data_IF_784214476879
#
_entry.id   IF_784214476879
#
_cell.length_a   1.000
_cell.length_b   1.000
_cell.length_c   1.000
_cell.angle_alpha   90.00
_cell.angle_beta   90.00
_cell.angle_gamma   90.00
#
_symmetry.space_group_name_H-M   'P 1'
#
loop_
_entity.id
_entity.type
_entity.pdbx_description
1 polymer ?
#
# COMPACT_ATOMS: atom_id res chain seq x y z
N UNK A 1 -6.85 -20.39 -6.59
CA UNK A 1 -7.06 -18.82 -6.80
C UNK A 1 -5.42 -18.49 -5.96
N UNK A 2 -4.27 -18.11 -7.07
CA UNK A 2 -3.22 -17.52 -6.66
C UNK A 2 -2.88 -16.38 -6.71
N UNK A 3 -2.76 -15.81 -4.95
CA UNK A 3 -2.96 -14.29 -4.78
C UNK A 3 -0.91 -14.09 -4.54
N UNK A 4 -0.86 -12.49 -5.03
CA UNK A 4 0.36 -12.02 -4.88
C UNK A 4 -0.04 -10.99 -3.88
N UNK A 5 1.03 -10.30 -2.94
CA UNK A 5 1.20 -8.98 -2.30
C UNK A 5 2.51 -8.51 -2.81
N UNK A 6 2.57 -7.50 -3.16
CA UNK A 6 3.64 -6.86 -3.67
C UNK A 6 3.73 -5.35 -3.02
N UNK A 7 5.38 -5.38 -2.11
CA UNK A 7 5.43 -4.32 -1.85
C UNK A 7 7.12 -3.56 -1.81
N UNK A 8 7.08 -2.27 -1.80
CA UNK A 8 8.64 -1.77 -1.56
C UNK A 8 9.15 -1.39 -0.82
N UNK A 9 10.05 -2.32 -0.27
CA UNK A 9 10.71 -2.08 1.53
C UNK A 9 12.62 -1.25 0.99
N UNK A 10 12.31 -0.06 1.45
CA UNK A 10 13.68 0.83 1.68
C UNK A 10 14.33 0.50 2.71
N UNK A 11 15.72 0.73 2.74
CA UNK A 11 17.17 0.58 4.29
C UNK A 11 16.20 1.09 5.18
N UNK A 12 15.18 1.80 5.54
CA UNK A 12 15.02 2.49 6.86
C UNK A 12 14.53 1.23 7.76
N UNK A 13 15.21 1.70 8.92
CA UNK A 13 14.61 0.63 10.28
C UNK A 13 13.13 0.57 9.88
N UNK A 14 12.91 2.17 10.28
CA UNK A 14 10.99 1.81 10.16
C UNK A 14 10.18 1.36 9.53
N UNK A 15 11.02 1.28 7.98
CA UNK A 15 9.87 0.61 7.37
C UNK A 15 10.18 -1.13 7.35
N UNK A 16 11.22 -1.84 7.43
CA UNK A 16 12.01 -2.83 7.56
C UNK A 16 11.08 -3.18 8.58
N UNK A 17 10.62 -2.44 9.98
CA UNK A 17 9.61 -2.82 10.77
C UNK A 17 8.16 -2.97 10.40
N UNK A 18 7.74 -1.91 9.49
CA UNK A 18 6.49 -2.10 8.84
C UNK A 18 6.47 -3.07 8.09
N UNK A 19 7.44 -3.13 7.58
CA UNK A 19 7.25 -4.47 7.03
C UNK A 19 6.98 -6.04 7.58
N UNK A 20 7.33 -6.08 8.65
CA UNK A 20 6.91 -7.31 9.64
C UNK A 20 5.89 -6.88 9.68
N UNK A 21 4.93 -5.78 10.23
CA UNK A 21 3.71 -5.79 10.60
C UNK A 21 2.97 -6.58 9.35
N UNK A 22 3.28 -5.86 8.23
CA UNK A 22 2.71 -6.47 6.96
C UNK A 22 2.62 -7.97 6.69
N UNK A 23 3.80 -8.48 6.79
CA UNK A 23 4.45 -10.05 6.57
C UNK A 23 3.37 -10.75 7.96
N UNK A 24 3.38 -9.96 9.59
CA UNK A 24 2.87 -10.75 10.74
C UNK A 24 1.29 -11.23 10.06
N UNK A 25 0.75 -9.71 9.61
CA UNK A 25 -1.05 -9.97 9.01
C UNK A 25 -1.10 -11.03 7.97
N UNK A 26 -0.28 -11.19 7.14
CA UNK A 26 0.12 -12.07 6.17
C UNK A 26 -0.10 -13.55 6.26
N UNK A 27 0.57 -13.59 7.80
CA UNK A 27 0.95 -14.81 8.37
C UNK A 27 0.02 -15.11 8.93
N UNK A 28 -0.87 -14.49 9.93
CA UNK A 28 -1.79 -14.41 10.41
C UNK A 28 -2.97 -14.78 9.49
N UNK A 29 -3.62 -14.10 8.83
CA UNK A 29 -4.73 -14.78 7.87
C UNK A 29 -4.34 -15.49 6.78
N UNK A 30 -3.40 -15.95 6.71
CA UNK A 30 -3.13 -17.46 5.76
C UNK A 30 -2.85 -16.62 4.36
N UNK A 31 -2.82 -15.60 4.12
CA UNK A 31 -3.13 -14.98 2.95
C UNK A 31 -2.09 -15.29 1.97
N UNK A 32 -1.05 -16.19 2.23
CA UNK A 32 0.28 -16.61 1.09
C UNK A 32 -0.18 -17.88 0.96
N UNK A 33 -0.79 -18.75 1.46
CA UNK A 33 -1.16 -19.89 1.22
C UNK A 33 -0.97 -20.25 -0.19
N UNK A 34 -0.51 -20.92 -1.63
CA UNK A 34 -0.62 -20.60 -2.61
C UNK A 34 -0.25 -19.83 -2.94
N UNK A 35 0.18 -18.75 -2.42
CA UNK A 35 0.64 -17.22 -3.04
C UNK A 35 1.93 -16.72 -3.04
N UNK A 36 2.31 -15.77 -2.86
CA UNK A 36 3.85 -15.07 -2.78
C UNK A 36 3.70 -13.76 -2.32
N UNK A 37 4.65 -13.35 -1.41
CA UNK A 37 4.92 -11.91 -1.20
C UNK A 37 6.21 -11.61 -1.90
N UNK A 38 6.00 -10.85 -3.32
CA UNK A 38 6.67 -9.74 -3.42
C UNK A 38 7.55 -8.87 -3.15
N UNK A 39 8.64 -8.98 -2.78
CA UNK A 39 9.19 -7.98 -2.54
C UNK A 39 10.49 -7.19 -3.13
N UNK A 40 9.88 -6.10 -3.29
CA UNK A 40 11.13 -4.99 -3.92
C UNK A 40 11.66 -4.12 -3.07
N UNK A 41 13.13 -4.45 -2.85
CA UNK A 41 13.63 -4.20 -1.95
C UNK A 41 15.09 -3.41 -1.95
N UNK A 42 15.80 -1.97 -1.21
CA UNK A 42 16.75 -2.12 -1.22
C UNK A 42 17.90 -3.50 -1.05
N UNK A 43 19.14 -3.56 -1.45
CA UNK A 43 20.27 -4.59 -1.59
C UNK A 43 20.50 -5.05 -0.25
N UNK A 44 20.53 -3.46 0.59
CA UNK A 44 20.93 -3.64 2.32
C UNK A 44 19.59 -4.93 3.25
N UNK A 45 18.53 -4.28 2.58
CA UNK A 45 17.17 -5.49 3.42
C UNK A 45 17.26 -6.87 2.86
N UNK A 46 18.05 -7.33 2.42
CA UNK A 46 18.14 -8.65 1.37
C UNK A 46 18.42 -9.75 2.83
N UNK A 47 19.50 -9.15 3.53
CA UNK A 47 19.63 -9.89 4.88
C UNK A 47 18.74 -9.80 5.88
N UNK A 48 17.62 -9.00 5.98
CA UNK A 48 16.46 -8.63 7.01
C UNK A 48 15.66 -9.32 7.38
N UNK A 49 15.41 -9.75 5.81
CA UNK A 49 14.19 -10.21 5.02
C UNK A 49 13.72 -11.64 6.22
N UNK A 50 12.62 -11.93 6.25
CA UNK A 50 12.46 -13.21 6.77
C UNK A 50 12.87 -14.64 6.01
N UNK A 51 13.45 -15.85 6.45
CA UNK A 51 13.49 -16.67 5.47
C UNK A 51 12.45 -17.70 5.25
N UNK A 52 11.74 -17.47 4.37
CA UNK A 52 10.64 -18.31 3.72
C UNK A 52 10.51 -17.94 2.64
N UNK A 53 10.22 -19.06 2.20
CA UNK A 53 10.21 -19.70 0.14
C UNK A 53 9.16 -18.79 -0.34
N UNK A 54 8.07 -18.23 0.51
CA UNK A 54 6.77 -17.89 -0.12
C UNK A 54 7.16 -15.94 -0.60
N UNK A 55 8.76 -15.87 -0.37
CA UNK A 55 8.83 -14.51 -0.33
C UNK A 55 9.74 -14.62 -1.88
N UNK A 56 9.18 -13.48 -2.75
CA UNK A 56 9.74 -13.60 -4.07
C UNK A 56 10.57 -12.48 -3.98
N UNK A 57 12.10 -12.34 -3.72
CA UNK A 57 12.51 -10.93 -3.35
C UNK A 57 13.09 -10.58 -4.70
N UNK A 58 13.25 -9.16 -4.84
CA UNK A 58 13.72 -8.33 -5.99
C UNK A 58 14.64 -7.02 -5.48
N UNK A 59 15.79 -7.36 -5.20
CA UNK A 59 16.80 -6.33 -5.03
C UNK A 59 16.55 -5.17 -6.49
N UNK A 60 16.50 -3.83 -5.69
CA UNK A 60 16.55 -3.30 -6.73
C UNK A 60 16.72 -1.71 -5.73
N UNK A 61 17.83 -1.05 -6.63
CA UNK A 61 18.41 0.71 -5.71
C UNK A 61 17.24 1.37 -5.99
N UNK A 62 16.93 2.66 -4.60
CA UNK A 62 15.70 3.30 -5.20
C UNK A 62 15.63 4.39 -6.49
N UNK A 63 14.64 4.23 -7.42
CA UNK A 63 14.66 4.69 -8.54
C UNK A 63 14.80 6.04 -8.84
N UNK A 64 14.48 7.19 -7.40
CA UNK A 64 14.80 7.94 -7.52
C UNK A 64 16.87 8.95 -6.96
N UNK A 65 17.18 7.37 -6.85
CA UNK A 65 19.29 7.56 -6.47
C UNK A 65 19.06 7.61 -7.81
N UNK A 66 18.60 6.86 -9.22
CA UNK A 66 19.27 6.42 -10.28
C UNK A 66 18.59 7.15 -11.72
N UNK A 67 17.49 8.31 -11.28
CA UNK A 67 17.06 9.27 -12.19
C UNK A 67 16.77 10.37 -11.64
N UNK A 68 17.51 11.34 -12.15
CA UNK A 68 17.84 12.97 -11.67
C UNK A 68 16.45 13.81 -11.40
N UNK A 69 15.63 13.49 -12.40
CA UNK A 69 14.42 14.10 -12.46
C UNK A 69 13.56 14.00 -11.53
N UNK A 70 13.43 12.92 -10.35
CA UNK A 70 12.96 12.78 -9.42
C UNK A 70 14.05 13.03 -8.24
N UNK A 71 15.42 13.65 -7.74
CA UNK A 71 15.74 14.00 -6.99
C UNK A 71 14.84 14.60 -5.79
N UNK A 72 14.93 14.34 -4.27
CA UNK A 72 14.01 15.03 -3.33
C UNK A 72 13.15 14.52 -3.70
N UNK A 73 12.52 13.55 -4.61
CA UNK A 73 10.78 13.07 -4.39
C UNK A 73 11.18 11.23 -4.07
N UNK A 74 11.45 10.97 -3.06
CA UNK A 74 11.71 9.22 -2.55
C UNK A 74 10.33 9.04 -2.55
N UNK A 75 9.09 9.08 -2.62
CA UNK A 75 7.63 8.02 -2.81
C UNK A 75 8.03 8.01 -4.02
N UNK A 76 8.40 8.14 -4.89
CA UNK A 76 8.35 7.24 -6.73
C UNK A 76 8.97 6.27 -6.66
N UNK A 77 9.98 6.08 -5.61
CA UNK A 77 10.11 4.58 -5.11
C UNK A 77 9.80 3.51 -4.99
N UNK A 78 8.02 3.86 -4.28
CA UNK A 78 7.14 2.94 -4.46
C UNK A 78 6.26 2.38 -5.51
N UNK A 79 6.62 3.72 -6.54
CA UNK A 79 6.01 3.19 -7.61
C UNK A 79 6.66 2.69 -8.76
N UNK A 80 7.75 3.52 -9.21
CA UNK A 80 8.77 3.18 -10.12
C UNK A 80 9.61 1.73 -9.84
N UNK A 81 9.82 1.65 -8.92
CA UNK A 81 10.39 0.12 -8.65
C UNK A 81 9.09 -0.88 -8.66
N UNK A 82 8.43 -1.00 -8.36
CA UNK A 82 7.19 -1.67 -8.51
C UNK A 82 6.47 -1.63 -10.20
N UNK A 83 6.84 -0.85 -10.87
CA UNK A 83 6.33 -0.72 -12.07
C UNK A 83 7.77 -1.36 -13.23
N UNK A 84 8.55 -1.96 -12.61
CA UNK A 84 10.31 -2.45 -13.35
C UNK A 84 9.72 -3.90 -13.98
N UNK A 85 10.36 -4.31 -15.32
CA UNK A 85 9.60 -5.39 -16.28
C UNK A 85 9.57 -6.75 -15.41
N UNK A 86 10.81 -7.33 -14.46
CA UNK A 86 11.26 -8.24 -13.51
C UNK A 86 10.03 -8.39 -12.97
N UNK A 87 9.53 -7.17 -11.80
CA UNK A 87 8.45 -7.28 -10.97
C UNK A 87 6.82 -7.12 -11.98
N UNK A 88 6.56 -7.13 -13.13
CA UNK A 88 5.36 -6.76 -13.70
C UNK A 88 5.51 -8.48 -14.34
N UNK A 89 6.74 -8.80 -14.32
CA UNK A 89 6.61 -10.46 -14.68
C UNK A 89 6.36 -11.53 -13.32
N UNK A 90 6.93 -11.21 -12.66
CA UNK A 90 6.89 -11.79 -10.99
C UNK A 90 4.98 -11.87 -10.84
N UNK A 91 4.60 -10.61 -11.12
CA UNK A 91 3.20 -10.48 -10.98
C UNK A 91 2.70 -11.37 -11.88
N UNK A 92 3.14 -11.74 -13.20
CA UNK A 92 2.30 -12.32 -14.15
C UNK A 92 1.60 -13.63 -14.03
N UNK A 93 2.95 -14.72 -12.84
CA UNK A 93 2.41 -15.84 -12.08
C UNK A 93 0.86 -15.73 -11.66
N UNK A 94 0.48 -14.56 -11.31
CA UNK A 94 -0.69 -14.59 -10.05
C UNK A 94 -1.97 -14.31 -10.70
N UNK A 95 -3.57 -14.40 -10.23
CA UNK A 95 -4.28 -14.20 -10.75
C UNK A 95 -4.71 -13.08 -10.33
N UNK A 96 -4.52 -12.81 -9.10
CA UNK A 96 -4.86 -11.00 -8.21
C UNK A 96 -3.43 -11.02 -7.43
N UNK A 97 -3.40 -9.52 -7.65
CA UNK A 97 -2.20 -8.37 -6.93
C UNK A 97 -2.98 -7.56 -6.05
N UNK A 98 -2.02 -7.52 -4.71
CA UNK A 98 -2.51 -6.73 -4.08
C UNK A 98 -1.01 -5.98 -3.64
N UNK A 99 -0.84 -4.44 -4.58
CA UNK A 99 0.13 -3.68 -4.53
C UNK A 99 -0.34 -2.96 -3.13
N UNK A 100 0.50 -2.95 -2.26
CA UNK A 100 0.58 -1.95 -1.07
C UNK A 100 1.57 -1.46 -0.33
N UNK A 101 1.47 -0.98 0.61
CA UNK A 101 2.75 0.10 1.21
C UNK A 101 3.05 -1.00 2.74
N UNK A 102 4.46 -0.69 3.19
CA UNK A 102 4.94 -1.63 4.27
C UNK A 102 3.98 -1.24 5.89
N UNK A 103 3.42 -0.14 5.76
CA UNK A 103 2.92 0.47 6.80
C UNK A 103 1.46 -0.44 7.02
N UNK A 104 0.99 -1.21 6.31
CA UNK A 104 -0.57 -1.68 6.33
C UNK A 104 -0.68 -2.90 7.37
N UNK A 105 -1.54 -3.13 7.27
CA UNK A 105 -2.35 -4.91 8.11
C UNK A 105 -3.37 -5.77 6.92
N UNK A 106 -3.44 -6.76 6.11
CA UNK A 106 -4.14 -7.32 5.78
C UNK A 106 -5.32 -7.95 6.73
N UNK A 107 -6.50 -8.34 6.70
CA UNK A 107 -7.57 -8.84 7.86
C UNK A 107 -7.73 -10.08 7.22
N UNK A 108 -8.52 -10.92 7.80
CA UNK A 108 -9.64 -12.32 7.54
C UNK A 108 -10.13 -11.93 6.62
N UNK A 109 -10.56 -10.32 6.23
CA UNK A 109 -11.75 -10.53 5.25
C UNK A 109 -11.28 -10.90 3.76
N UNK A 110 -9.63 -10.26 3.36
CA UNK A 110 -8.86 -10.38 2.66
C UNK A 110 -8.30 -11.77 2.11
N UNK A 111 -8.28 -12.67 3.24
CA UNK A 111 -7.50 -14.15 3.09
C UNK A 111 -8.82 -14.78 1.90
N UNK A 112 -10.33 -14.62 1.61
CA UNK A 112 -11.08 -14.95 0.96
C UNK A 112 -11.94 -14.10 0.39
N UNK A 113 -11.37 -12.93 -0.30
CA UNK A 113 -11.92 -11.91 -0.93
C UNK A 113 -11.50 -11.95 -2.62
N UNK A 114 -12.50 -11.96 -3.24
CA UNK A 114 -12.24 -11.82 -5.09
C UNK A 114 -13.03 -10.54 -5.62
N UNK A 115 -11.46 -9.79 -5.85
CA UNK A 115 -12.48 -8.33 -6.75
C UNK A 115 -12.96 -8.91 -7.95
N UNK A 116 -13.37 -8.44 -8.50
CA UNK A 116 -13.92 -8.54 -10.52
C UNK A 116 -13.30 -7.01 -11.04
N UNK A 117 -13.00 -6.46 -10.50
CA UNK A 117 -11.82 -4.86 -10.92
C UNK A 117 -10.82 -4.75 -10.16
N UNK A 118 -10.73 -4.03 -9.87
CA UNK A 118 -9.72 -2.89 -9.46
C UNK A 118 -10.50 -2.28 -7.72
N UNK A 119 -9.81 -2.72 -6.68
CA UNK A 119 -10.43 -2.02 -5.48
C UNK A 119 -9.45 -1.35 -4.81
N UNK A 120 -9.36 -0.19 -4.45
CA UNK A 120 -8.38 0.72 -4.14
C UNK A 120 -8.81 1.11 -2.75
N UNK A 121 -7.64 1.87 -1.92
CA UNK A 121 -8.12 2.23 -0.84
C UNK A 121 -8.31 3.36 -1.11
N UNK A 122 -8.29 4.43 0.25
CA UNK A 122 -8.71 5.71 0.62
C UNK A 122 -7.49 6.85 0.46
N UNK A 123 -7.49 7.34 0.10
CA UNK A 123 -6.04 8.63 -0.58
C UNK A 123 -6.03 10.10 0.43
N UNK A 124 -7.14 10.18 1.16
CA UNK A 124 -7.56 11.62 1.89
C UNK A 124 -6.38 12.81 0.94
N UNK A 125 -6.34 13.06 -0.23
CA UNK A 125 -5.65 14.25 -0.80
C UNK A 125 -6.46 15.06 -1.61
N UNK A 126 -8.00 15.00 -1.58
CA UNK A 126 -8.37 15.42 -2.26
C UNK A 126 -9.52 16.13 -1.81
N UNK A 127 -9.16 16.86 -0.70
CA UNK A 127 -10.34 17.54 0.20
C UNK A 127 -10.92 18.99 -0.32
N UNK A 128 -9.86 19.94 -1.35
CA UNK A 128 -9.94 21.09 -1.48
C UNK A 128 -10.63 20.72 -2.74
N UNK A 129 -11.14 22.09 -3.06
CA UNK A 129 -11.78 22.09 -4.41
C UNK A 129 -10.95 22.78 -5.70
N UNK A 130 -9.51 23.08 -5.20
CA UNK A 130 -8.55 23.69 -5.78
C UNK A 130 -8.56 21.98 -6.41
N UNK A 131 -7.25 21.06 -5.43
CA UNK A 131 -7.15 19.98 -5.85
C UNK A 131 -7.93 19.05 -7.11
N UNK A 132 -9.15 18.99 -6.69
CA UNK A 132 -10.39 17.90 -7.29
C UNK A 132 -10.13 18.96 -8.96
N UNK A 133 -10.35 20.41 -8.91
CA UNK A 133 -10.72 20.60 -10.20
C UNK A 133 -8.79 20.59 -11.60
N UNK A 134 -7.84 20.82 -10.82
CA UNK A 134 -6.74 20.28 -11.59
C UNK A 134 -6.40 19.08 -11.88
N UNK A 135 -7.34 18.00 -11.18
CA UNK A 135 -7.12 16.91 -11.57
C UNK A 135 -8.10 16.48 -12.55
N UNK A 136 -9.51 17.31 -12.68
CA UNK A 136 -10.31 17.08 -13.90
C UNK A 136 -9.71 18.11 -14.86
N UNK A 137 -9.04 18.96 -14.75
CA UNK A 137 -8.26 19.87 -15.83
C UNK A 137 -7.47 18.78 -16.29
N UNK A 138 -6.64 18.44 -15.71
CA UNK A 138 -5.10 17.41 -15.96
C UNK A 138 -6.07 16.34 -17.29
N UNK A 139 -7.08 15.71 -16.62
CA UNK A 139 -7.44 14.76 -17.14
C UNK A 139 -8.25 15.04 -18.43
N UNK A 140 -8.83 16.33 -18.31
CA UNK A 140 -8.96 16.82 -19.71
C UNK A 140 -8.58 17.33 -20.56
N UNK A 141 -7.15 17.95 -20.41
CA UNK A 141 -6.28 18.38 -21.12
C UNK A 141 -5.36 17.11 -22.05
N UNK A 142 -5.49 15.92 -21.22
CA UNK A 142 -4.90 14.63 -21.80
C UNK A 142 -5.78 13.75 -22.67
N UNK A 143 -7.22 13.80 -22.55
CA UNK A 143 -8.06 13.15 -23.76
C UNK A 143 -9.45 12.14 -22.73
N UNK A 144 -9.25 12.36 -21.29
CA UNK A 144 -10.20 11.11 -20.74
C UNK A 144 -10.80 11.97 -19.54
N UNK A 145 -12.03 12.34 -20.36
CA UNK A 145 -12.81 13.10 -18.97
C UNK A 145 -13.02 12.84 -17.51
N UNK A 146 -12.84 13.42 -16.45
CA UNK A 146 -12.78 12.79 -15.46
C UNK A 146 -13.98 12.61 -15.10
N UNK A 147 -14.08 11.04 -14.19
CA UNK A 147 -15.49 10.98 -13.78
C UNK A 147 -16.22 10.99 -12.10
N UNK A 148 -15.21 12.35 -11.59
CA UNK A 148 -16.00 12.79 -10.17
C UNK A 148 -15.56 11.80 -8.85
N UNK A 149 -14.79 10.46 -9.20
CA UNK A 149 -14.46 10.14 -8.01
C UNK A 149 -12.77 10.28 -8.14
N UNK A 150 -12.75 10.87 -6.10
CA UNK A 150 -11.47 11.56 -5.95
C UNK A 150 -11.02 10.86 -4.78
N UNK A 151 -9.26 10.50 -4.16
CA UNK A 151 -9.28 9.83 -3.11
C UNK A 151 -8.78 8.57 -3.21
N UNK A 152 -8.44 8.13 -4.44
CA UNK A 152 -7.96 6.79 -4.91
C UNK A 152 -6.70 6.58 -3.72
N UNK A 153 -6.61 5.48 -3.06
CA UNK A 153 -5.56 5.35 -2.07
C UNK A 153 -4.18 4.32 -2.86
N UNK A 154 -3.02 4.46 -2.14
CA UNK A 154 -2.31 4.07 -2.87
C UNK A 154 -1.90 2.56 -2.79
N UNK A 155 -3.16 1.94 -2.17
CA UNK A 155 -2.86 0.27 -2.19
C UNK A 155 -4.31 -0.04 -3.61
N UNK A 156 -3.73 -1.32 -4.33
CA UNK A 156 -4.83 -1.55 -4.96
C UNK A 156 -4.87 -3.34 -4.91
N UNK A 157 -5.81 -3.75 -5.02
CA UNK A 157 -6.04 -4.74 -5.30
C UNK A 157 -6.99 -5.28 -6.31
N UNK A 158 -6.80 -6.17 -7.02
CA UNK A 158 -7.23 -6.73 -8.23
C UNK A 158 -6.90 -8.18 -9.26
N UNK A 159 -7.39 -8.20 -10.44
CA UNK A 159 -6.48 -8.92 -11.52
C UNK A 159 -5.56 -8.94 -11.59
N UNK A 160 -4.38 -9.61 -11.96
CA UNK A 160 -3.00 -8.96 -12.08
C UNK A 160 -2.64 -8.68 -13.46
N UNK A 161 -3.73 -8.84 -14.25
CA UNK A 161 -3.15 -8.16 -15.58
C UNK A 161 -4.01 -6.73 -15.53
N UNK A 162 -4.73 -6.41 -14.62
CA UNK A 162 -5.50 -4.98 -14.50
C UNK A 162 -4.76 -4.46 -13.42
N UNK A 163 -3.98 -4.56 -12.17
CA UNK A 163 -2.94 -4.27 -11.64
C UNK A 163 -1.67 -4.15 -11.93
N UNK A 164 -1.48 -5.02 -13.35
CA UNK A 164 -0.17 -4.31 -13.70
C UNK A 164 -0.36 -3.02 -15.11
N UNK A 165 -1.60 -3.17 -15.44
CA UNK A 165 -1.77 -1.97 -16.75
C UNK A 165 -1.72 -0.73 -16.02
N UNK A 166 -2.40 -0.92 -14.69
CA UNK A 166 -2.71 -0.03 -13.49
C UNK A 166 -0.80 0.76 -13.48
N UNK A 167 -0.29 0.07 -12.38
CA UNK A 167 1.08 0.35 -12.40
C UNK A 167 1.95 1.25 -13.62
N UNK A 168 1.79 0.54 -13.97
CA UNK A 168 2.55 1.14 -16.15
C UNK A 168 1.69 2.38 -16.36
N UNK A 169 0.56 2.32 -16.14
CA UNK A 169 -0.26 3.46 -16.16
C UNK A 169 0.18 4.96 -15.23
N UNK A 170 -0.12 4.28 -13.79
CA UNK A 170 0.62 5.43 -12.44
C UNK A 170 1.58 6.14 -13.35
N UNK A 171 2.70 4.99 -13.26
CA UNK A 171 4.37 5.48 -13.54
C UNK A 171 4.24 6.60 -14.62
N UNK A 172 3.43 6.10 -15.57
CA UNK A 172 3.43 7.32 -17.20
C UNK A 172 3.19 8.51 -16.45
N UNK A 173 1.86 8.75 -15.46
CA UNK A 173 1.26 9.99 -15.19
C UNK A 173 1.91 10.47 -14.22
N UNK A 174 2.63 9.57 -13.21
CA UNK A 174 3.66 10.56 -12.79
C UNK A 174 4.81 11.32 -13.16
N UNK A 175 5.53 11.00 -14.16
CA UNK A 175 6.55 11.30 -15.29
C UNK A 175 5.70 12.87 -16.08
N UNK A 176 4.72 12.70 -16.09
CA UNK A 176 3.72 13.92 -16.70
C UNK A 176 3.35 14.91 -16.25
N UNK A 177 2.33 14.32 -14.87
CA UNK A 177 2.77 15.88 -13.84
C UNK A 177 3.80 16.34 -13.44
N UNK A 178 4.84 15.61 -12.83
CA UNK A 178 6.23 16.33 -12.86
C UNK A 178 6.91 17.21 -13.64
N UNK A 179 6.22 17.05 -14.83
CA UNK A 179 6.98 17.27 -16.32
C UNK A 179 6.09 18.64 -16.83
N UNK A 180 4.34 18.57 -16.48
CA UNK A 180 3.51 19.75 -16.71
C UNK A 180 3.18 20.97 -15.61
N UNK A 181 2.95 19.65 -14.38
CA UNK A 181 2.51 20.52 -13.70
C UNK A 181 3.61 21.05 -11.83
N UNK A 182 4.20 20.38 -12.13
CA UNK A 182 5.63 20.41 -10.91
C UNK A 182 7.12 20.84 -11.88
N UNK A 183 7.15 20.91 -12.64
CA UNK A 183 8.46 21.34 -13.25
C UNK A 183 9.40 22.64 -12.53
N UNK A 184 8.36 23.04 -12.36
CA UNK A 184 8.80 24.64 -12.20
C UNK A 184 8.69 25.41 -10.43
N UNK A 185 7.72 24.44 -10.34
CA UNK A 185 6.94 24.73 -8.67
C UNK A 185 6.10 23.63 -8.18
N UNK A 186 6.65 23.38 -6.60
CA UNK A 186 6.23 22.04 -5.48
C UNK A 186 4.99 22.36 -5.24
N UNK A 187 4.22 23.30 -5.31
CA UNK A 187 3.19 23.12 -4.17
C UNK A 187 3.14 23.22 -2.89
N UNK A 188 1.84 23.74 -2.40
CA UNK A 188 1.93 23.66 -0.71
C UNK A 188 0.61 22.70 -0.06
N UNK A 189 1.56 22.26 0.97
CA UNK A 189 -0.06 21.16 1.26
C UNK A 189 -0.47 22.18 2.51
N UNK A 190 -1.83 22.18 3.04
CA UNK A 190 -2.72 20.92 2.12
C UNK A 190 -3.19 22.08 0.76
N UNK A 191 -3.28 21.05 0.04
CA UNK A 191 -3.23 21.88 -1.76
C UNK A 191 -3.26 21.09 -2.93
N UNK A 192 -2.25 21.43 -4.16
CA UNK A 192 -2.19 21.22 -5.25
C UNK A 192 -0.65 21.10 -4.31
N UNK A 193 0.18 19.72 -4.33
CA UNK A 193 1.39 19.66 -3.65
C UNK A 193 2.04 18.26 -4.57
N UNK A 194 3.21 18.96 -4.95
CA UNK A 194 4.05 17.63 -5.24
C UNK A 194 4.27 16.24 -4.71
N UNK A 195 4.33 16.49 -3.11
CA UNK A 195 4.66 15.99 -2.14
C UNK A 195 3.00 14.13 -1.88
N UNK A 196 2.01 14.83 -2.85
CA UNK A 196 1.41 14.17 -3.52
C UNK A 196 0.79 13.77 -5.01
N UNK A 197 1.92 13.86 -5.80
CA UNK A 197 1.90 13.31 -6.58
C UNK A 197 1.83 12.21 -7.15
N UNK A 198 1.81 11.14 -6.56
CA UNK A 198 1.76 9.84 -7.06
C UNK A 198 0.61 9.07 -6.50
N UNK A 199 0.06 9.68 -5.72
CA UNK A 199 -1.65 9.53 -5.78
C UNK A 199 -2.42 10.30 -6.83
N UNK A 200 -2.23 11.59 -7.15
CA UNK A 200 -2.81 12.16 -8.18
C UNK A 200 -2.40 11.15 -9.40
N UNK A 201 -1.41 10.83 -10.04
CA UNK A 201 -1.02 9.59 -11.01
C UNK A 201 -2.02 8.85 -10.73
N UNK A 202 -1.92 8.09 -9.34
CA UNK A 202 -3.11 7.06 -9.25
C UNK A 202 -4.13 7.54 -9.43
N UNK A 203 -4.78 8.09 -9.51
CA UNK A 203 -6.16 8.34 -9.27
C UNK A 203 -6.43 8.74 -11.04
N UNK A 204 -5.51 9.67 -12.00
CA UNK A 204 -5.48 9.67 -13.59
C UNK A 204 -5.07 8.16 -14.49
N UNK A 205 -4.35 7.42 -12.92
CA UNK A 205 -4.16 6.00 -14.29
C UNK A 205 -5.44 5.31 -14.39
N UNK A 206 -5.91 5.29 -12.49
CA UNK A 206 -7.62 4.66 -12.97
C UNK A 206 -8.14 5.07 -13.93
N UNK A 207 -8.84 6.50 -13.99
CA UNK A 207 -9.47 7.15 -15.03
C UNK A 207 -9.23 6.84 -16.68
N UNK A 208 -8.01 6.53 -16.55
CA UNK A 208 -7.56 6.45 -18.16
C UNK A 208 -7.63 4.41 -18.23
N UNK A 209 -7.43 3.54 -17.18
CA UNK A 209 -7.24 2.11 -17.74
C UNK A 209 -9.06 1.75 -17.14
N UNK A 210 -9.14 1.86 -16.46
CA UNK A 210 -10.34 1.01 -15.59
C UNK A 210 -11.69 1.45 -15.25
N UNK A 211 -12.05 2.98 -15.12
CA UNK A 211 -12.74 3.83 -14.68
C UNK A 211 -14.46 3.29 -14.37
N UNK A 212 -14.44 2.43 -15.12
CA UNK A 212 -16.18 1.59 -15.20
C UNK A 212 -16.05 -0.09 -13.71
N UNK A 213 -14.81 -0.69 -13.70
CA UNK A 213 -14.19 -1.51 -12.85
C UNK A 213 -13.70 -1.71 -11.89
N UNK A 214 -14.04 -0.46 -10.91
CA UNK A 214 -13.74 -0.50 -9.26
C UNK A 214 -14.28 0.09 -8.36
N UNK A 215 -13.89 -0.73 -7.18
CA UNK A 215 -14.53 -0.07 -6.00
C UNK A 215 -13.26 0.87 -4.90
N UNK A 216 -13.85 1.64 -3.91
CA UNK A 216 -13.22 2.22 -3.06
C UNK A 216 -13.84 1.83 -1.74
N UNK A 217 -13.04 1.67 -0.85
CA UNK A 217 -13.30 1.73 0.77
C UNK A 217 -13.31 0.11 1.68
N UNK A 218 -12.58 -0.43 0.56
CA UNK A 218 -12.67 -1.80 1.22
C UNK A 218 -11.13 -2.09 1.53
N UNK A 219 -10.26 -1.18 0.89
CA UNK A 219 -8.98 -0.92 1.39
C UNK A 219 -8.09 0.13 2.54
N UNK A 220 -7.10 0.29 2.77
CA UNK A 220 -6.62 1.62 3.44
C UNK A 220 -7.51 1.88 4.68
N UNK A 221 -8.31 1.36 5.37
CA UNK A 221 -9.09 1.44 6.51
C UNK A 221 -8.09 1.86 7.23
N UNK A 222 -8.43 3.13 8.62
CA UNK A 222 -7.79 3.96 9.70
C UNK A 222 -8.26 3.10 11.14
N UNK A 223 -6.98 3.10 11.45
CA UNK A 223 -6.97 1.70 12.43
C UNK A 223 -7.55 2.27 14.28
N UNK A 224 -8.83 2.53 14.07
CA UNK A 224 -9.84 3.40 14.68
C UNK A 224 -9.95 1.81 15.89
N UNK A 225 -10.01 1.79 16.80
CA UNK A 225 -10.23 1.34 18.07
C UNK A 225 -11.51 1.26 18.59
N UNK A 226 -12.27 2.14 18.08
CA UNK A 226 -14.10 2.21 18.20
C UNK A 226 -14.43 1.56 16.95
N UNK A 227 -14.05 1.44 15.39
CA UNK A 227 -14.32 0.32 14.82
C UNK A 227 -13.92 -1.32 15.18
N UNK A 228 -15.26 -2.18 15.05
CA UNK A 228 -15.10 -3.72 15.01
C UNK A 228 -14.04 -4.01 13.74
N UNK A 229 -13.57 -5.29 13.57
CA UNK A 229 -13.05 -5.81 12.48
C UNK A 229 -13.88 -6.44 12.00
N UNK A 230 -14.58 -6.57 10.55
CA UNK A 230 -15.75 -7.02 10.14
C UNK A 230 -15.18 -7.33 8.67
N UNK A 231 -16.13 -7.89 7.90
CA UNK A 231 -15.99 -8.45 6.57
C UNK A 231 -15.51 -7.18 5.75
N UNK A 232 -15.89 -6.20 5.76
CA UNK A 232 -16.02 -5.10 4.41
C UNK A 232 -14.66 -4.23 5.12
N UNK A 233 -13.60 -4.79 6.11
CA UNK A 233 -12.46 -4.27 6.02
C UNK A 233 -11.38 -5.26 5.31
N UNK A 234 -10.80 -5.01 4.53
CA UNK A 234 -9.76 -5.87 3.76
C UNK A 234 -8.38 -5.76 4.45
N UNK A 235 -8.26 -4.60 4.19
CA UNK A 235 -6.70 -3.77 4.41
C UNK A 235 -6.81 -2.87 5.71
N UNK A 236 -6.20 -2.59 6.28
CA UNK A 236 -6.05 -1.31 7.22
C UNK A 236 -4.99 -0.68 6.96
N UNK A 237 -4.41 1.11 6.57
CA UNK A 237 -3.08 1.21 7.00
C UNK A 237 -3.08 2.11 8.09
N UNK A 238 -1.58 1.79 9.07
CA UNK A 238 -1.39 2.97 9.91
C UNK A 238 -1.36 4.30 9.78
N UNK A 239 -2.37 5.32 8.79
CA UNK A 239 -2.65 6.19 9.25
C UNK A 239 -1.91 7.15 10.23
N UNK A 240 -1.54 8.32 10.00
CA UNK A 240 -1.19 9.35 11.28
C UNK A 240 -2.61 9.91 11.58
N UNK A 241 -2.92 9.59 12.66
CA UNK A 241 -4.27 9.86 13.55
C UNK A 241 -3.63 9.82 14.83
N UNK A 242 -4.43 10.89 15.58
CA UNK A 242 -4.62 11.41 16.96
C UNK A 242 -5.20 10.13 17.86
N UNK A 243 -5.32 9.05 17.37
CA UNK A 243 -5.99 8.04 18.19
C UNK A 243 -5.16 6.72 18.60
N UNK A 244 -5.90 5.96 19.33
CA UNK A 244 -5.41 5.03 19.61
C UNK A 244 -5.64 3.88 18.44
N UNK A 245 -4.72 2.80 17.59
CA UNK A 245 -3.64 3.19 17.31
C UNK A 245 -3.20 3.85 16.42
N UNK A 246 -1.60 4.35 16.61
CA UNK A 246 -0.74 5.23 15.92
C UNK A 246 0.69 4.86 15.83
N UNK A 247 1.27 4.82 14.62
CA UNK A 247 2.27 4.32 14.60
C UNK A 247 3.63 4.89 15.12
N UNK A 248 3.20 6.28 15.47
CA UNK A 248 3.90 7.04 16.15
C UNK A 248 4.29 6.96 17.66
N UNK A 249 3.34 6.93 17.86
CA UNK A 249 3.09 6.49 20.00
C UNK A 249 3.30 4.83 19.80
N UNK A 250 3.22 4.07 19.40
CA UNK A 250 4.12 3.19 19.34
C UNK A 250 5.31 3.14 19.47
N UNK A 251 5.80 3.56 18.09
CA UNK A 251 7.34 4.17 18.38
C UNK A 251 8.01 4.54 19.67
N UNK A 252 7.37 5.66 19.77
CA UNK A 252 7.88 6.07 20.87
C UNK A 252 7.72 5.80 22.48
N UNK A 253 7.21 4.28 22.25
CA UNK A 253 7.21 3.40 23.35
C UNK A 253 5.81 3.28 24.46
N UNK A 254 4.92 5.02 23.95
CA UNK A 254 3.84 4.33 24.10
C UNK A 254 2.64 3.72 25.08
N UNK A 255 2.73 2.71 24.11
CA UNK A 255 1.98 1.31 24.34
C UNK A 255 2.88 -0.25 25.12
N UNK A 256 3.93 0.09 25.72
CA UNK A 256 4.82 -0.38 26.25
C UNK A 256 4.56 -1.25 27.54
N UNK A 257 3.84 0.16 28.58
CA UNK A 257 2.74 -0.19 29.45
C UNK A 257 1.67 -1.16 29.41
N UNK A 258 1.12 -1.10 28.31
CA UNK A 258 -0.57 -2.34 27.81
C UNK A 258 0.37 -3.51 28.16
N UNK A 259 -0.79 -4.34 28.87
CA UNK A 259 -0.52 -5.80 28.57
C UNK A 259 -0.82 -6.59 27.61
N UNK A 260 -0.06 -7.03 26.85
CA UNK A 260 -0.44 -7.74 25.66
C UNK A 260 -2.04 -8.40 25.44
N UNK A 261 -2.16 -9.20 26.84
CA UNK A 261 -3.32 -10.52 27.03
C UNK A 261 -4.55 -9.22 26.81
N UNK A 262 -4.86 -7.78 27.36
CA UNK A 262 -5.40 -6.95 26.90
C UNK A 262 -5.85 -6.59 25.61
N UNK A 263 -4.88 -6.60 24.94
CA UNK A 263 -5.10 -5.94 23.38
C UNK A 263 -6.44 -6.06 22.94
N UNK A 264 -7.06 -5.44 22.50
CA UNK A 264 -8.68 -5.56 21.81
C UNK A 264 -8.37 -5.92 20.44
N UNK A 265 -8.36 -7.49 19.85
CA UNK A 265 -8.20 -7.90 18.72
C UNK A 265 -9.32 -7.84 18.09
N UNK A 266 -10.44 -7.35 18.62
CA UNK A 266 -11.73 -7.44 17.83
C UNK A 266 -11.74 -5.92 17.19
N UNK A 267 -11.15 -5.26 17.39
CA UNK A 267 -10.98 -3.42 17.32
C UNK A 267 -9.75 -3.27 15.74
N UNK A 268 -10.15 -2.67 14.73
CA UNK A 268 -9.15 -1.93 13.88
C UNK A 268 -7.67 -2.31 14.66
N UNK A 269 -7.76 -0.90 15.38
CA UNK A 269 -6.66 -0.69 16.30
C UNK A 269 -6.14 -1.14 17.42
N UNK A 270 -6.42 -2.54 18.27
CA UNK A 270 -6.44 -3.13 18.74
C UNK A 270 -5.54 -4.79 18.17
N UNK A 271 -6.47 -4.87 16.96
CA UNK A 271 -5.56 -5.94 16.08
C UNK A 271 -4.32 -5.39 15.18
N UNK A 272 -4.55 -3.74 15.02
CA UNK A 272 -3.06 -3.41 14.72
C UNK A 272 -1.92 -3.06 15.44
N UNK A 273 -2.09 -2.89 16.72
CA UNK A 273 -1.61 -2.88 18.22
C UNK A 273 -0.39 -4.28 18.56
N UNK A 274 -1.39 -5.36 18.50
CA UNK A 274 -1.22 -6.78 18.07
C UNK A 274 -0.43 -7.10 17.68
N UNK A 275 -0.27 -6.96 16.24
CA UNK A 275 0.48 -7.19 14.95
C UNK A 275 1.74 -6.65 15.71
N UNK A 276 1.74 -5.33 15.35
CA UNK A 276 2.71 -4.51 15.73
C UNK A 276 3.47 -5.38 16.86
N UNK A 277 3.58 -5.48 17.85
CA UNK A 277 4.03 -6.06 19.19
C UNK A 277 4.22 -7.40 19.08
N UNK A 278 3.84 -8.28 18.53
CA UNK A 278 3.48 -9.73 18.46
C UNK A 278 5.02 -10.51 17.71
N UNK A 279 5.49 -11.58 18.85
CA UNK A 279 6.76 -11.67 18.14
C UNK A 279 6.03 -12.52 17.10
N UNK A 280 7.15 -13.37 16.03
CA UNK A 280 6.70 -14.00 14.58
C UNK A 280 6.23 -15.29 15.40
N UNK A 281 6.45 -15.85 16.27
CA UNK A 281 6.29 -16.78 16.85
C UNK A 281 4.93 -16.97 17.47
N UNK A 282 4.36 -15.68 17.81
CA UNK A 282 2.51 -15.34 18.41
C UNK A 282 2.03 -15.19 17.26
N UNK A 283 2.11 -15.36 16.09
CA UNK A 283 1.44 -15.18 14.88
C UNK A 283 0.65 -16.53 14.23
N UNK A 284 1.64 -17.37 14.12
CA UNK A 284 1.46 -18.50 13.44
C UNK A 284 0.74 -18.87 13.91
N UNK A 285 -0.78 -19.91 13.20
CA UNK A 285 -1.41 -20.12 13.08
C UNK A 285 -1.42 -21.10 13.81
N UNK A 286 -2.51 -21.15 15.45
CA UNK A 286 -2.51 -22.56 16.18
C UNK A 286 -2.39 -23.70 15.72
N UNK A 287 -2.69 -24.18 14.40
CA UNK A 287 -2.43 -25.54 13.57
C UNK A 287 -1.15 -25.75 13.49
N UNK A 288 0.46 -25.22 13.94
CA UNK A 288 1.55 -25.88 14.00
C UNK A 288 2.22 -26.13 15.09
N UNK A 289 1.34 -26.42 16.38
CA UNK A 289 1.58 -27.02 17.11
C UNK A 289 1.48 -28.72 17.01
N UNK A 290 2.58 -29.11 16.77
CA UNK A 290 2.54 -30.82 17.05
C UNK A 290 1.81 -31.26 18.53
N UNK A 291 0.84 -31.89 18.66
CA UNK A 291 0.28 -32.37 20.22
C UNK A 291 0.81 -33.09 21.09
#
# INVERSE_FOLDING_TARGET
MKKAILVYVDHNSQMVEEFFWLYKSLIHTRSLDGGALIVVCHPEVVGHLPADSRLVVIPALPHARTHAEWAGYPYINSVANLCAPDVLDACAGFELVLKTDCDTFVTPAFASFVPSGLCFGFGAYAYEDSVRRKLVECSARWGFPHAGLHNVGASVYGPSEMVRHFLVAQMDYCRRLLAEEFAEHEGQWPGWCKNVLTMYAGELALRQTYPQRCSIGLLDHFPHATRRLGGDVLHIHAWHIEEYFSKHAFRAGEYDGIDPATIDRGSLGGYCHWLARAGLDEVEPIAARPA
#
